data_IF_744650517460
#
_entry.id   IF_744650517460
#
_cell.length_a   1.000
_cell.length_b   1.000
_cell.length_c   1.000
_cell.angle_alpha   90.00
_cell.angle_beta   90.00
_cell.angle_gamma   90.00
#
_symmetry.space_group_name_H-M   'P 1'
#
loop_
_entity.id
_entity.type
_entity.pdbx_description
1 polymer ?
#
# COMPACT_ATOMS: atom_id res chain seq x y z
N UNK A 1 -67.25 30.75 37.52
CA UNK A 1 -66.51 29.40 37.42
C UNK A 1 -65.98 29.40 36.08
N UNK A 2 -65.04 30.01 35.25
CA UNK A 2 -64.36 29.65 34.44
C UNK A 2 -63.12 29.33 34.49
N UNK A 3 -62.15 28.19 34.34
CA UNK A 3 -61.10 27.86 34.65
C UNK A 3 -60.32 27.94 32.75
N UNK A 4 -58.88 28.67 32.97
CA UNK A 4 -58.33 28.42 31.91
C UNK A 4 -57.70 27.17 31.99
N UNK A 5 -57.18 26.86 30.78
CA UNK A 5 -55.80 25.48 30.38
C UNK A 5 -55.67 26.26 29.32
N UNK A 6 -54.22 27.24 29.24
CA UNK A 6 -53.42 27.28 27.89
C UNK A 6 -51.92 26.05 28.17
N UNK A 7 -52.31 25.73 26.98
CA UNK A 7 -51.24 24.62 27.07
C UNK A 7 -50.27 25.01 26.53
N UNK A 8 -48.59 24.91 27.16
CA UNK A 8 -47.23 25.06 26.71
C UNK A 8 -47.54 23.51 25.87
N UNK A 9 -47.33 23.72 24.53
CA UNK A 9 -46.09 22.58 23.99
C UNK A 9 -44.74 22.90 23.42
N UNK A 10 -43.86 22.23 24.23
CA UNK A 10 -42.26 22.22 24.29
C UNK A 10 -42.27 21.54 23.26
N UNK A 11 -41.71 22.19 22.65
CA UNK A 11 -41.20 21.46 21.40
C UNK A 11 -39.65 20.97 21.46
N UNK A 12 -39.70 19.49 21.61
CA UNK A 12 -38.06 18.92 22.10
C UNK A 12 -37.52 19.31 20.39
N UNK A 13 -36.68 19.94 20.02
CA UNK A 13 -35.44 19.91 19.19
C UNK A 13 -34.64 19.23 19.18
N UNK A 14 -34.90 17.80 19.03
CA UNK A 14 -33.92 16.51 18.86
C UNK A 14 -32.45 17.35 17.69
N UNK A 15 -31.88 17.83 18.42
CA UNK A 15 -30.36 18.23 17.62
C UNK A 15 -29.34 16.38 17.52
N UNK A 16 -29.94 16.11 16.37
CA UNK A 16 -29.08 14.85 15.68
C UNK A 16 -27.85 15.37 15.34
N UNK A 17 -26.32 15.50 16.44
CA UNK A 17 -25.55 15.48 16.26
C UNK A 17 -24.99 14.55 15.40
N UNK A 18 -24.94 14.36 13.90
CA UNK A 18 -24.68 13.42 12.92
C UNK A 18 -22.82 13.21 13.85
N UNK A 19 -22.40 12.02 14.42
CA UNK A 19 -21.22 11.69 14.65
C UNK A 19 -20.71 11.70 13.11
N UNK A 20 -19.90 12.13 12.36
CA UNK A 20 -19.02 12.43 11.24
C UNK A 20 -18.34 11.29 11.98
N UNK A 21 -18.16 10.27 11.06
CA UNK A 21 -17.29 8.96 11.13
C UNK A 21 -16.41 9.61 10.50
N UNK A 22 -14.99 10.03 10.92
CA UNK A 22 -13.98 10.32 9.90
C UNK A 22 -13.71 9.54 8.90
N UNK A 23 -14.33 9.30 7.33
CA UNK A 23 -14.18 8.58 6.62
C UNK A 23 -12.64 7.83 6.20
N UNK A 24 -12.67 6.75 6.61
CA UNK A 24 -11.32 6.66 6.46
C UNK A 24 -10.66 6.93 5.10
N UNK A 25 -9.59 7.53 5.22
CA UNK A 25 -8.73 7.70 4.20
C UNK A 25 -8.23 7.13 3.24
N UNK A 26 -8.15 6.50 2.17
CA UNK A 26 -7.64 5.31 1.34
C UNK A 26 -6.55 5.39 1.97
N UNK A 27 -6.07 4.18 2.29
CA UNK A 27 -4.13 3.63 2.73
C UNK A 27 -3.98 3.97 1.33
N UNK A 28 -2.86 4.44 1.06
CA UNK A 28 -2.10 4.70 -0.64
C UNK A 28 -0.64 3.64 -0.28
N UNK A 29 -0.81 2.89 -1.14
CA UNK A 29 0.51 2.15 -1.04
C UNK A 29 1.37 2.88 -2.00
N UNK A 30 2.48 2.84 -1.48
CA UNK A 30 3.89 3.42 -2.12
C UNK A 30 5.01 2.00 -2.09
N UNK A 31 5.51 2.08 -2.99
CA UNK A 31 6.05 1.07 -3.00
C UNK A 31 7.77 1.51 -3.71
N UNK A 32 9.23 1.42 -2.82
CA UNK A 32 10.20 1.81 -3.16
C UNK A 32 10.90 0.68 -4.12
N UNK A 33 11.45 1.24 -5.11
CA UNK A 33 12.23 0.01 -5.65
C UNK A 33 13.65 0.77 -5.30
N UNK A 34 14.54 0.03 -4.51
CA UNK A 34 15.52 0.48 -3.75
C UNK A 34 17.15 -0.55 -3.87
N UNK A 35 17.82 -0.54 -3.57
CA UNK A 35 19.47 -1.36 -3.15
C UNK A 35 20.13 -0.89 -2.58
N UNK A 36 20.68 -1.25 -1.83
CA UNK A 36 22.09 -1.63 -0.61
C UNK A 36 23.48 -0.76 -1.68
N UNK A 37 23.27 -1.81 -2.58
CA UNK A 37 24.39 -0.85 -3.79
C UNK A 37 24.60 0.05 -4.36
N UNK A 38 23.11 0.39 -4.36
CA UNK A 38 23.10 1.66 -4.78
C UNK A 38 23.33 3.02 -4.40
N UNK A 39 24.23 3.98 -4.46
CA UNK A 39 24.58 5.15 -3.53
C UNK A 39 23.75 6.29 -3.73
N UNK A 40 22.89 6.22 -4.35
CA UNK A 40 21.65 7.19 -4.80
C UNK A 40 20.68 6.95 -3.83
N UNK A 41 20.35 5.69 -3.54
CA UNK A 41 19.57 5.42 -2.99
C UNK A 41 18.94 5.66 -1.54
N UNK A 42 19.96 5.82 -0.36
CA UNK A 42 19.75 5.94 0.85
C UNK A 42 18.55 7.25 1.28
N UNK A 43 19.11 8.28 0.62
CA UNK A 43 18.23 9.43 0.85
C UNK A 43 16.34 9.57 0.65
N UNK A 44 16.27 7.86 -0.06
CA UNK A 44 14.79 7.47 -0.15
C UNK A 44 14.27 6.61 0.60
N UNK A 45 15.24 5.77 1.23
CA UNK A 45 14.93 4.64 2.05
C UNK A 45 14.66 5.13 3.59
N UNK A 46 15.47 6.54 3.77
CA UNK A 46 14.85 7.43 5.04
C UNK A 46 13.57 8.20 4.52
N UNK A 47 13.42 8.75 3.41
CA UNK A 47 12.23 8.98 3.33
C UNK A 47 11.12 8.07 3.47
N UNK A 48 11.18 6.86 3.16
CA UNK A 48 10.26 5.75 2.87
C UNK A 48 9.97 5.42 4.29
N UNK A 49 10.56 5.52 5.41
CA UNK A 49 11.20 5.48 6.89
C UNK A 49 10.32 6.31 6.99
N UNK A 50 10.08 7.24 6.94
CA UNK A 50 8.80 8.93 7.52
C UNK A 50 7.75 8.29 6.81
N UNK A 51 7.59 8.07 5.69
CA UNK A 51 6.19 7.13 5.44
C UNK A 51 5.47 6.72 6.01
N UNK A 52 6.20 5.53 7.08
CA UNK A 52 5.85 4.66 7.51
C UNK A 52 5.34 5.02 8.51
N UNK A 53 5.42 5.94 9.28
CA UNK A 53 4.77 6.87 10.30
C UNK A 53 3.05 7.58 10.22
N UNK A 54 2.67 7.48 8.95
CA UNK A 54 1.43 8.28 8.14
C UNK A 54 0.32 6.59 7.97
N UNK A 55 -0.56 6.84 8.87
CA UNK A 55 -1.22 5.89 9.43
C UNK A 55 -2.73 5.39 7.81
N UNK A 56 -2.06 7.13 6.58
CA UNK A 56 -3.05 6.60 5.15
C UNK A 56 -1.97 6.37 4.41
N UNK A 57 -0.63 5.63 4.59
CA UNK A 57 -0.03 5.12 3.66
C UNK A 57 0.98 4.10 3.96
N UNK A 58 0.59 2.94 3.18
CA UNK A 58 1.46 1.78 3.50
C UNK A 58 2.69 1.91 2.75
N UNK A 59 3.68 2.22 3.19
CA UNK A 59 5.26 1.99 2.48
C UNK A 59 5.86 0.89 2.45
N UNK A 60 5.97 0.61 1.37
CA UNK A 60 7.04 -1.26 0.86
C UNK A 60 8.48 -1.23 0.46
N UNK A 61 8.99 -1.81 0.95
CA UNK A 61 10.48 -1.21 0.36
C UNK A 61 10.72 -2.44 -0.13
N UNK A 62 10.90 -2.49 -1.97
CA UNK A 62 11.33 -3.57 -2.91
C UNK A 62 12.56 -3.71 -3.11
N UNK A 63 13.48 -4.70 -2.73
CA UNK A 63 14.86 -4.80 -2.98
C UNK A 63 15.33 -5.32 -4.35
N UNK A 64 15.73 -4.23 -5.33
CA UNK A 64 16.11 -4.95 -6.90
C UNK A 64 17.38 -5.70 -6.98
N UNK A 65 17.93 -6.89 -7.60
CA UNK A 65 19.20 -7.39 -7.96
C UNK A 65 19.76 -6.76 -9.02
N UNK A 66 19.42 -6.25 -9.23
CA UNK A 66 20.33 -5.67 -10.57
C UNK A 66 21.15 -4.86 -10.58
N UNK A 67 21.80 -4.45 -9.32
CA UNK A 67 22.97 -3.44 -8.47
C UNK A 67 23.85 -4.43 -7.83
N UNK A 68 23.16 -5.97 -7.78
CA UNK A 68 24.49 -6.77 -6.35
C UNK A 68 25.86 -7.06 -7.40
N UNK A 69 25.76 -6.54 -8.96
CA UNK A 69 26.84 -6.80 -9.47
C UNK A 69 28.30 -5.80 -8.74
N UNK A 70 27.75 -4.60 -8.51
CA UNK A 70 28.42 -3.33 -7.96
C UNK A 70 29.24 -3.90 -6.51
N UNK A 71 29.86 -4.68 -6.35
CA UNK A 71 30.93 -4.72 -5.39
C UNK A 71 29.98 -5.19 -3.97
N UNK A 72 28.81 -4.92 -3.96
CA UNK A 72 28.28 -5.51 -2.83
C UNK A 72 26.66 -6.12 -3.15
N UNK A 73 26.31 -7.37 -2.57
CA UNK A 73 25.45 -7.80 -3.00
C UNK A 73 24.04 -7.43 -1.83
N UNK A 74 23.12 -7.37 -2.32
CA UNK A 74 22.24 -6.98 -1.34
C UNK A 74 21.50 -7.76 -0.40
N UNK A 75 21.36 -7.45 0.87
CA UNK A 75 20.72 -8.73 1.37
C UNK A 75 19.66 -8.99 1.18
N UNK A 76 18.52 -7.89 1.45
CA UNK A 76 17.59 -8.47 0.93
C UNK A 76 16.81 -7.90 -0.55
N UNK A 77 17.70 -8.17 -1.42
CA UNK A 77 16.80 -8.38 -3.09
C UNK A 77 16.82 -9.85 -3.58
N UNK A 78 15.37 -9.33 -4.41
CA UNK A 78 14.97 -10.03 -4.61
C UNK A 78 14.49 -10.04 -6.61
N UNK A 79 15.17 -10.99 -7.12
CA UNK A 79 14.12 -11.01 -8.87
C UNK A 79 12.78 -10.55 -9.15
N UNK A 80 12.55 -10.97 -7.94
CA UNK A 80 10.47 -10.65 -8.41
C UNK A 80 10.39 -9.54 -7.93
N UNK A 81 11.33 -8.36 -7.49
CA UNK A 81 10.85 -7.17 -7.20
C UNK A 81 11.47 -6.30 -8.80
N UNK A 82 12.75 -7.08 -9.18
CA UNK A 82 13.12 -6.64 -10.25
C UNK A 82 11.97 -6.73 -11.47
N UNK A 83 11.48 -7.71 -11.40
CA UNK A 83 10.17 -8.68 -12.45
C UNK A 83 8.98 -7.51 -12.44
N UNK A 84 8.66 -7.20 -10.68
CA UNK A 84 7.15 -6.43 -10.48
C UNK A 84 7.76 -4.49 -11.34
N UNK A 85 9.30 -4.39 -10.65
CA UNK A 85 9.79 -2.98 -11.29
C UNK A 85 9.35 -3.31 -12.70
N UNK A 86 9.72 -4.08 -13.08
CA UNK A 86 10.12 -4.13 -15.33
C UNK A 86 8.64 -4.08 -15.04
N UNK A 87 7.77 -4.60 -15.43
CA UNK A 87 6.19 -5.13 -15.60
C UNK A 87 5.42 -3.73 -14.92
N UNK A 88 5.70 -2.67 -14.13
CA UNK A 88 5.45 -1.34 -14.16
C UNK A 88 5.61 -0.75 -15.48
N UNK A 89 7.28 -0.61 -15.20
CA UNK A 89 7.41 0.17 -16.42
C UNK A 89 6.91 -0.20 -17.84
N UNK A 90 6.72 -1.43 -18.65
CA UNK A 90 5.57 -1.60 -19.54
C UNK A 90 4.56 -0.94 -19.59
N UNK A 91 3.86 -1.06 -18.24
CA UNK A 91 2.27 -0.40 -17.90
C UNK A 91 2.68 0.97 -18.54
N UNK A 92 3.99 1.90 -17.72
CA UNK A 92 3.86 3.48 -17.57
C UNK A 92 4.62 3.59 -19.15
N UNK A 93 4.48 2.75 -19.97
CA UNK A 93 5.24 2.99 -21.58
C UNK A 93 6.91 2.92 -21.59
N UNK A 94 7.67 3.33 -20.76
CA UNK A 94 8.60 3.08 -20.45
C UNK A 94 9.69 2.24 -20.90
N UNK A 95 10.87 2.53 -21.22
CA UNK A 95 12.06 1.61 -21.97
C UNK A 95 12.72 0.97 -21.04
N UNK A 96 12.74 1.35 -19.69
CA UNK A 96 14.28 1.73 -18.38
C UNK A 96 13.73 1.54 -17.35
N UNK A 97 14.09 0.85 -16.47
CA UNK A 97 13.90 1.04 -14.96
C UNK A 97 15.30 1.58 -14.21
N UNK A 98 14.57 2.20 -12.69
CA UNK A 98 16.12 2.94 -12.18
C UNK A 98 15.57 2.79 -11.04
N UNK A 99 16.64 3.26 -10.27
CA UNK A 99 16.76 3.21 -8.62
C UNK A 99 17.14 4.64 -8.31
N UNK A 100 16.59 5.35 -7.07
CA UNK A 100 15.48 5.10 -6.13
C UNK A 100 13.97 5.44 -7.20
N UNK A 101 13.42 4.61 -7.02
CA UNK A 101 11.98 4.48 -8.03
C UNK A 101 11.16 4.31 -6.78
N UNK A 102 9.87 5.54 -6.49
CA UNK A 102 8.93 5.24 -6.04
C UNK A 102 7.47 5.09 -6.87
N UNK A 103 6.68 3.83 -6.45
CA UNK A 103 5.45 3.99 -7.28
C UNK A 103 4.04 4.26 -6.17
N UNK A 104 3.45 5.16 -6.73
CA UNK A 104 2.32 5.35 -5.95
C UNK A 104 0.77 5.03 -6.38
N UNK A 105 0.39 4.24 -5.41
CA UNK A 105 -0.75 3.75 -5.97
C UNK A 105 -1.38 2.60 -7.20
N UNK A 106 0.18 2.21 -7.23
CA UNK A 106 0.27 1.48 -8.58
C UNK A 106 0.28 2.45 -10.00
N UNK A 107 -0.53 3.18 -10.24
CA UNK A 107 -0.32 4.29 -11.33
C UNK A 107 0.45 5.51 -11.78
N UNK A 108 1.27 5.82 -10.54
CA UNK A 108 2.15 7.31 -10.74
C UNK A 108 3.34 7.07 -10.68
N UNK A 109 4.43 7.11 -10.90
CA UNK A 109 6.49 7.35 -10.53
C UNK A 109 6.35 8.59 -10.10
N UNK A 110 7.83 8.29 -9.29
CA UNK A 110 8.78 9.21 -9.22
C UNK A 110 10.24 9.00 -8.70
N UNK A 111 11.21 9.70 -8.92
CA UNK A 111 12.02 9.36 -8.04
C UNK A 111 12.34 9.66 -6.53
N UNK A 112 12.58 8.71 -5.92
CA UNK A 112 12.07 8.22 -4.52
C UNK A 112 13.19 9.33 -3.71
N UNK A 113 14.08 9.99 -4.10
CA UNK A 113 14.41 11.13 -3.47
C UNK A 113 14.13 12.17 -3.86
N UNK A 114 13.34 12.53 -4.91
CA UNK A 114 12.56 13.72 -5.09
C UNK A 114 11.28 14.08 -3.98
N UNK A 115 11.53 13.96 -2.71
CA UNK A 115 10.57 14.03 -1.80
C UNK A 115 9.38 15.30 -1.82
N UNK A 116 9.30 15.97 -2.54
CA UNK A 116 8.46 17.27 -2.77
C UNK A 116 7.04 16.68 -3.84
N UNK A 117 8.05 16.17 -5.18
CA UNK A 117 6.96 15.28 -5.86
C UNK A 117 6.56 14.02 -5.58
N UNK A 118 7.08 13.52 -4.56
CA UNK A 118 6.13 11.94 -4.11
C UNK A 118 5.33 13.05 -3.12
N UNK A 119 5.19 13.83 -2.44
CA UNK A 119 4.24 14.17 -1.41
C UNK A 119 3.40 14.56 -2.55
N UNK A 120 3.27 15.49 -3.45
CA UNK A 120 2.55 16.37 -3.95
C UNK A 120 1.57 15.19 -4.96
N UNK A 121 2.20 13.75 -5.49
CA UNK A 121 1.51 12.87 -5.67
C UNK A 121 0.75 12.04 -4.58
N UNK A 122 1.44 11.87 -3.38
CA UNK A 122 0.50 10.81 -2.61
C UNK A 122 -0.62 11.99 -1.88
N UNK A 123 -0.58 13.45 -1.83
CA UNK A 123 -1.28 13.75 -1.57
C UNK A 123 -2.38 13.99 -2.36
N UNK A 124 -2.54 14.11 -3.76
CA UNK A 124 -3.58 13.91 -4.84
C UNK A 124 -4.30 12.11 -4.18
N UNK A 125 -3.30 10.96 -4.45
CA UNK A 125 -4.16 9.81 -4.09
C UNK A 125 -4.91 10.05 -2.68
N UNK A 126 -4.12 10.21 -1.22
CA UNK A 126 -5.64 10.63 -0.07
C UNK A 126 -6.29 11.36 -0.31
N UNK A 127 -6.54 12.28 -1.38
CA UNK A 127 -7.53 12.99 -1.06
C UNK A 127 -8.80 12.93 -2.57
N UNK A 128 -8.31 11.56 -3.02
CA UNK A 128 -9.26 10.49 -4.14
C UNK A 128 -10.40 9.79 -3.17
N UNK A 129 -11.41 10.16 -3.52
CA UNK A 129 -12.60 9.19 -3.21
C UNK A 129 -12.47 7.53 -3.11
N UNK A 130 -12.07 6.67 -2.20
CA UNK A 130 -12.06 5.35 -2.08
C UNK A 130 -13.01 4.34 -3.01
N UNK A 131 -13.08 4.08 -3.43
CA UNK A 131 -14.01 3.07 -4.48
C UNK A 131 -14.28 1.44 -4.16
N UNK A 132 -13.19 1.25 -3.17
CA UNK A 132 -13.45 -0.35 -3.17
C UNK A 132 -13.31 -0.24 -1.51
N UNK A 133 -14.18 -0.54 -0.34
CA UNK A 133 -14.21 -0.99 0.85
C UNK A 133 -13.52 -2.33 1.15
N UNK A 134 -12.22 -2.35 1.75
CA UNK A 134 -11.62 -3.26 2.33
C UNK A 134 -11.50 -3.81 4.06
N UNK A 135 -12.17 -4.65 4.30
CA UNK A 135 -11.95 -5.19 5.83
C UNK A 135 -11.91 -6.32 5.75
N UNK A 136 -11.07 -6.70 7.09
CA UNK A 136 -11.22 -7.76 7.66
C UNK A 136 -11.64 -8.32 9.40
N UNK A 137 -12.41 -9.76 9.68
CA UNK A 137 -12.95 -10.58 10.24
C UNK A 137 -12.79 -11.17 10.57
N UNK A 138 -12.87 -12.09 11.71
CA UNK A 138 -12.03 -13.17 12.34
C UNK A 138 -13.72 -14.74 11.37
N UNK A 139 -13.60 -15.01 11.06
CA UNK A 139 -14.62 -16.36 10.41
C UNK A 139 -14.58 -17.59 11.10
N UNK A 140 -15.16 -18.82 10.86
CA UNK A 140 -15.52 -19.84 11.75
C UNK A 140 -13.76 -20.68 11.56
N UNK A 141 -13.26 -20.03 10.38
CA UNK A 141 -11.82 -21.53 10.13
C UNK A 141 -10.77 -20.18 10.34
N UNK A 142 -10.50 -19.00 9.99
CA UNK A 142 -9.53 -18.43 10.05
C UNK A 142 -10.03 -16.67 10.36
N UNK A 143 -9.01 -15.51 9.35
CA UNK A 143 -9.15 -14.53 8.78
C UNK A 143 -9.89 -14.42 7.60
N UNK A 144 -11.19 -13.63 7.56
CA UNK A 144 -11.41 -13.34 6.57
C UNK A 144 -11.62 -11.52 5.67
N UNK A 145 -11.00 -11.61 4.77
CA UNK A 145 -11.13 -10.23 3.97
C UNK A 145 -12.68 -10.19 2.89
N UNK A 146 -13.29 -9.02 3.31
CA UNK A 146 -14.54 -8.58 2.72
C UNK A 146 -13.79 -7.39 1.75
N UNK A 147 -14.53 -7.87 0.37
CA UNK A 147 -14.30 -6.55 -0.30
C UNK A 147 -15.86 -6.30 -0.83
N UNK A 148 -15.53 -4.78 -1.23
CA UNK A 148 -17.22 -4.46 -2.11
C UNK A 148 -16.44 -3.45 -3.00
N UNK A 149 -17.13 -3.35 -3.82
CA UNK A 149 -17.69 -1.88 -4.64
C UNK A 149 -18.63 -0.62 -4.19
N UNK A 150 -17.71 0.23 -3.41
CA UNK A 150 -18.74 1.08 -2.83
C UNK A 150 -18.83 2.40 -4.00
N UNK A 151 -18.86 2.64 -4.86
CA UNK A 151 -18.99 3.49 -5.58
C UNK A 151 -19.44 3.07 -6.36
N UNK A 152 -20.32 1.89 -6.54
CA UNK A 152 -20.99 1.16 -7.95
C UNK A 152 -19.96 1.61 -9.73
N UNK A 153 -19.15 2.20 -9.80
CA UNK A 153 -18.41 2.94 -10.72
C UNK A 153 -17.49 1.16 -11.43
N UNK A 154 -17.27 1.03 -12.38
CA UNK A 154 -16.75 0.21 -12.93
C UNK A 154 -15.11 0.25 -12.56
N UNK A 155 -14.70 -0.72 -12.55
CA UNK A 155 -12.63 -0.87 -12.22
C UNK A 155 -12.37 -1.13 -13.37
N UNK A 156 -10.83 -0.45 -13.16
CA UNK A 156 -10.08 -0.56 -14.68
C UNK A 156 -9.94 -1.75 -15.17
N UNK A 157 -9.95 -2.95 -14.48
CA UNK A 157 -9.57 -4.03 -14.94
C UNK A 157 -10.05 -4.94 -13.73
N UNK A 158 -9.49 -6.58 -13.79
CA UNK A 158 -9.62 -7.36 -12.72
C UNK A 158 -8.62 -7.53 -11.67
N UNK A 159 -9.73 -7.42 -10.98
CA UNK A 159 -8.91 -6.67 -9.61
C UNK A 159 -8.41 -8.32 -9.05
N UNK A 160 -6.92 -8.46 -8.79
CA UNK A 160 -6.26 -9.48 -8.20
C UNK A 160 -5.90 -9.46 -6.45
N UNK A 161 -6.62 -10.07 -5.70
CA UNK A 161 -5.91 -9.99 -3.73
C UNK A 161 -4.73 -10.71 -3.96
N UNK A 162 -4.01 -9.84 -3.13
CA UNK A 162 -2.63 -10.01 -3.09
C UNK A 162 -2.13 -10.19 -1.42
N UNK A 163 -1.66 -10.79 -0.64
CA UNK A 163 -1.04 -10.88 0.53
C UNK A 163 0.58 -10.67 0.48
N UNK A 164 0.80 -9.58 1.23
CA UNK A 164 2.29 -9.32 1.02
C UNK A 164 2.62 -9.25 2.25
N UNK A 165 3.98 -10.23 2.35
CA UNK A 165 4.80 -10.44 3.42
C UNK A 165 6.00 -9.22 3.73
N UNK A 166 6.21 -8.74 4.95
CA UNK A 166 7.39 -7.72 4.96
C UNK A 166 8.31 -7.68 6.36
N UNK A 167 9.11 -7.82 5.83
CA UNK A 167 9.79 -7.28 7.58
C UNK A 167 9.83 -5.64 7.82
N UNK A 168 9.29 -5.64 9.06
CA UNK A 168 9.21 -4.33 9.67
C UNK A 168 10.71 -3.56 9.62
N UNK A 169 11.25 -3.92 10.16
CA UNK A 169 12.57 -3.00 9.85
C UNK A 169 13.85 -3.81 9.98
N UNK A 170 15.16 -3.55 9.12
CA UNK A 170 16.42 -4.16 9.28
C UNK A 170 17.70 -3.18 9.06
N UNK A 171 18.77 -3.22 9.85
CA UNK A 171 19.67 -2.66 9.61
C UNK A 171 21.20 -3.43 8.93
N UNK A 172 21.82 -2.96 8.10
CA UNK A 172 22.86 -3.82 7.47
C UNK A 172 23.45 -3.11 7.53
N UNK A 173 25.05 -3.37 8.06
CA UNK A 173 26.66 -2.63 7.75
C UNK A 173 27.44 -3.28 6.15
N UNK A 174 27.20 -1.95 5.69
CA UNK A 174 27.63 -2.07 4.23
C UNK A 174 29.53 -2.27 4.06
N UNK A 175 29.81 -3.12 3.70
CA UNK A 175 31.44 -3.52 4.01
C UNK A 175 32.33 -3.46 2.57
N UNK A 176 31.71 -3.13 1.23
CA UNK A 176 32.19 -2.94 0.22
C UNK A 176 30.83 -2.08 -0.78
N UNK A 177 31.12 -2.03 -2.44
CA UNK A 177 31.19 -1.38 -3.38
C UNK A 177 30.86 0.32 -2.84
N UNK A 178 30.16 0.99 -3.61
CA UNK A 178 29.36 2.45 -3.14
C UNK A 178 29.22 2.89 -2.00
N UNK A 179 28.29 2.50 -1.28
CA UNK A 179 27.99 2.26 0.22
C UNK A 179 28.81 2.10 1.20
N UNK A 180 30.45 1.50 1.17
CA UNK A 180 30.77 0.89 2.20
C UNK A 180 31.15 1.90 3.02
N UNK A 181 31.31 1.49 4.63
CA UNK A 181 31.33 2.13 5.50
C UNK A 181 30.34 2.89 6.27
N UNK A 182 29.06 2.73 5.34
CA UNK A 182 27.85 3.33 6.10
C UNK A 182 26.97 1.78 6.66
N UNK A 183 26.15 2.30 6.97
CA UNK A 183 24.81 1.37 7.80
C UNK A 183 23.43 1.59 7.66
N UNK A 184 23.31 0.85 6.62
CA UNK A 184 21.69 1.56 5.70
C UNK A 184 20.69 0.61 6.44
N UNK A 185 19.43 1.29 6.61
CA UNK A 185 18.50 0.88 7.79
C UNK A 185 17.42 1.02 6.22
N UNK A 186 16.66 -0.18 6.07
CA UNK A 186 15.39 -0.66 5.33
C UNK A 186 14.13 -0.58 6.34
N UNK A 187 12.99 -0.31 5.81
CA UNK A 187 11.90 -0.44 7.04
C UNK A 187 10.57 -1.18 5.99
N UNK A 188 9.81 -1.83 6.64
CA UNK A 188 8.92 -2.79 5.37
C UNK A 188 9.48 -3.46 4.14
N UNK A 189 10.91 -3.98 4.45
CA UNK A 189 10.99 -5.28 3.58
C UNK A 189 10.78 -6.34 3.06
N UNK A 190 9.81 -5.83 1.39
CA UNK A 190 9.23 -6.93 0.95
C UNK A 190 9.87 -8.23 0.86
N UNK A 191 9.51 -9.38 1.36
CA UNK A 191 10.01 -10.82 1.44
C UNK A 191 9.09 -11.23 0.69
N UNK A 192 7.76 -11.39 0.21
CA UNK A 192 6.81 -12.08 -0.43
C UNK A 192 5.47 -11.42 -0.85
N UNK A 193 5.55 -11.54 -2.19
CA UNK A 193 4.22 -11.31 -2.74
C UNK A 193 3.09 -12.17 -3.45
N UNK A 194 1.77 -12.89 -2.77
CA UNK A 194 1.44 -14.00 -3.44
C UNK A 194 -0.11 -13.53 -3.65
N UNK A 195 -0.74 -14.03 -5.01
CA UNK A 195 -1.70 -13.60 -5.34
C UNK A 195 -3.06 -15.26 -4.54
N UNK A 196 -3.56 -14.77 -4.14
CA UNK A 196 -4.50 -15.64 -3.24
C UNK A 196 -6.31 -15.74 -4.28
N UNK A 197 -6.96 -14.44 -4.70
CA UNK A 197 -7.98 -14.37 -5.46
C UNK A 197 -7.82 -13.51 -6.70
N UNK A 198 -9.40 -13.26 -6.88
CA UNK A 198 -9.82 -12.67 -8.29
C UNK A 198 -10.95 -11.82 -8.11
N UNK A 199 -11.20 -10.70 -8.43
CA UNK A 199 -12.30 -10.04 -8.46
C UNK A 199 -12.40 -9.48 -9.73
N UNK A 200 -14.21 -9.65 -9.70
CA UNK A 200 -14.53 -8.94 -11.63
C UNK A 200 -14.87 -7.29 -10.87
N UNK A 201 -14.65 -6.78 -9.78
CA UNK A 201 -14.67 -5.84 -9.76
C UNK A 201 -16.25 -5.52 -8.92
N UNK A 202 -17.18 -5.93 -9.28
CA UNK A 202 -18.80 -6.22 -9.24
C UNK A 202 -19.62 -6.62 -7.70
N UNK A 203 -20.23 -5.80 -7.19
CA UNK A 203 -21.18 -6.27 -5.80
C UNK A 203 -19.90 -6.74 -4.69
N UNK A 204 -20.27 -7.49 -3.73
CA UNK A 204 -19.66 -7.96 -2.88
C UNK A 204 -18.70 -9.50 -2.84
N UNK A 205 -17.43 -9.67 -2.60
CA UNK A 205 -16.88 -11.12 -2.09
C UNK A 205 -16.19 -11.02 -0.89
N UNK A 206 -16.02 -12.05 -0.52
CA UNK A 206 -15.01 -12.50 1.16
C UNK A 206 -14.19 -14.10 0.40
N UNK A 207 -13.23 -13.79 0.48
CA UNK A 207 -11.80 -14.42 0.61
C UNK A 207 -11.67 -14.74 1.97
N UNK A 208 -10.76 -16.00 2.16
CA UNK A 208 -10.41 -16.69 3.43
C UNK A 208 -8.90 -16.43 2.94
N UNK A 209 -8.28 -15.83 4.19
CA UNK A 209 -7.03 -15.85 4.07
C UNK A 209 -6.01 -17.13 4.51
N UNK A 210 -5.01 -17.04 4.10
CA UNK A 210 -4.38 -18.47 4.61
C UNK A 210 -3.95 -18.79 6.37
N UNK A 211 -3.65 -19.74 6.71
CA UNK A 211 -3.25 -19.79 8.10
C UNK A 211 -1.61 -20.93 8.02
N UNK A 212 -1.14 -20.14 8.31
CA UNK A 212 -0.35 -19.39 9.29
C UNK A 212 -0.66 -18.25 8.29
N UNK A 213 -0.97 -16.50 8.49
CA UNK A 213 -0.77 -15.64 7.69
C UNK A 213 -0.03 -15.19 7.28
N UNK A 214 1.53 -15.13 8.60
CA UNK A 214 2.63 -14.75 7.75
C UNK A 214 3.65 -15.71 8.76
N UNK A 215 4.68 -15.46 7.91
CA UNK A 215 6.10 -16.15 8.96
C UNK A 215 6.55 -15.70 10.23
N UNK A 216 6.86 -16.15 11.26
CA UNK A 216 7.66 -15.49 12.71
C UNK A 216 8.04 -14.32 12.16
N UNK A 217 7.92 -13.15 12.78
CA UNK A 217 8.83 -11.52 12.65
C UNK A 217 8.26 -11.23 11.53
N UNK A 218 7.61 -11.03 10.77
CA UNK A 218 6.88 -10.47 9.61
C UNK A 218 5.72 -9.64 9.86
N UNK A 219 4.96 -9.00 9.39
CA UNK A 219 3.72 -8.28 8.89
C UNK A 219 3.64 -8.39 7.67
N UNK A 220 1.99 -8.17 7.96
CA UNK A 220 1.26 -8.33 6.54
C UNK A 220 0.53 -7.30 6.21
N UNK A 221 0.77 -7.21 4.73
CA UNK A 221 -0.80 -6.30 4.38
C UNK A 221 -1.38 -7.00 3.01
N UNK A 222 -2.65 -6.57 2.73
CA UNK A 222 -3.94 -7.25 1.91
C UNK A 222 -3.45 -6.06 0.77
N UNK A 223 -3.19 -6.06 -0.54
CA UNK A 223 -3.77 -5.64 -1.60
C UNK A 223 -4.84 -5.71 -2.40
N UNK A 224 -5.54 -4.99 -3.13
CA UNK A 224 -6.06 -5.15 -4.03
C UNK A 224 -5.94 -4.71 -5.48
N UNK A 225 -5.09 -5.20 -6.38
CA UNK A 225 -4.69 -4.46 -7.56
C UNK A 225 -5.40 -4.73 -8.72
N UNK A 226 -6.00 -4.15 -9.77
CA UNK A 226 -6.43 -3.76 -10.61
C UNK A 226 -5.43 -4.31 -11.64
N UNK A 227 -5.67 -4.96 -12.69
CA UNK A 227 -4.80 -5.60 -13.93
C UNK A 227 -4.79 -4.58 -14.93
N UNK A 228 -3.73 -4.35 -15.92
CA UNK A 228 -3.47 -3.36 -16.69
C UNK A 228 -2.38 -4.08 -17.74
N UNK A 229 -3.18 -3.83 -18.81
CA UNK A 229 -2.86 -3.83 -20.38
C UNK A 229 -2.54 -5.54 -20.25
N UNK A 230 -3.51 -6.55 -20.03
CA UNK A 230 -3.21 -7.79 -19.80
C UNK A 230 -3.14 -8.19 -18.20
N UNK A 231 -2.48 -8.81 -17.63
CA UNK A 231 -2.09 -9.25 -16.67
C UNK A 231 -0.81 -8.30 -16.21
N UNK A 232 -0.43 -7.17 -16.33
CA UNK A 232 0.73 -5.73 -15.79
C UNK A 232 -0.01 -5.85 -14.44
N UNK A 233 0.71 -5.01 -13.48
CA UNK A 233 -0.11 -4.65 -12.45
C UNK A 233 -0.40 -3.15 -13.08
N UNK A 234 -1.70 -2.85 -12.82
CA UNK A 234 -2.66 -1.48 -11.98
C UNK A 234 -2.20 -0.85 -10.95
N UNK A 235 -3.50 0.09 -11.48
CA UNK A 235 -4.41 0.73 -9.73
C UNK A 235 -4.11 -0.41 -8.76
N UNK A 236 -3.96 -0.03 -7.46
CA UNK A 236 -3.90 -0.44 -6.33
C UNK A 236 -5.42 0.38 -6.10
N UNK A 237 -6.42 -0.35 -6.28
CA UNK A 237 -8.22 0.06 -5.70
C UNK A 237 -7.89 -0.13 -4.05
N UNK A 238 -7.43 -0.58 -3.01
CA UNK A 238 -7.52 -0.47 -1.91
C UNK A 238 -6.27 -1.36 -1.54
N UNK A 239 -5.90 -0.87 0.04
CA UNK A 239 -4.57 -1.50 0.96
C UNK A 239 -4.92 -1.70 2.31
N UNK A 240 -4.60 -3.08 3.05
CA UNK A 240 -5.02 -2.69 4.08
C UNK A 240 -3.76 -3.25 5.11
N UNK A 241 -3.11 -2.81 5.94
CA UNK A 241 -1.84 -3.35 6.67
C UNK A 241 -2.72 -3.95 7.91
N UNK A 242 -2.50 -5.71 8.40
CA UNK A 242 -2.78 -6.27 9.16
C UNK A 242 -1.95 -6.33 10.55
N UNK A 243 -2.52 -6.53 11.55
CA UNK A 243 -2.18 -6.48 12.99
C UNK A 243 -1.93 -7.95 13.05
#
# INVERSE_FOLDING_TARGET
MRALLTGLISILLATFAGLATAGDRPVVVVELFTSQGCSSCPPADEFLGELSRQDDVLPLAMHVDYWDYIGWKDTFARPEHTKRQKAYAYGFGTKSIYTPQMVIGGVDQAVGSHVMKVMEILHRHQMAVGRVSLSTHNGDNGRVVRVANISNLPLPGVVVAQIVHFAPKATVAIKRGENAGRSITSTNIVTNIQAFGKWDGKGEIEFKLPDPLAPEGQSVAILLQATRMGDYPGEIVAAIALD
#
